data_IF_021720543796
#
_entry.id   IF_021720543796
#
_cell.length_a   1.000
_cell.length_b   1.000
_cell.length_c   1.000
_cell.angle_alpha   90.00
_cell.angle_beta   90.00
_cell.angle_gamma   90.00
#
_symmetry.space_group_name_H-M   'P 1'
#
loop_
_entity.id
_entity.type
_entity.pdbx_description
1 polymer ?
#
# COMPACT_ATOMS: atom_id res chain seq x y z
N UNK A 1 -10.77 24.18 -0.17
CA UNK A 1 -10.27 22.56 -0.37
C UNK A 1 -9.92 21.71 0.54
N UNK A 2 -10.81 20.98 0.78
CA UNK A 2 -10.43 19.69 2.12
C UNK A 2 -10.56 18.78 1.66
N UNK A 3 -10.51 18.19 0.50
CA UNK A 3 -10.83 16.60 -0.74
C UNK A 3 -9.62 15.86 -0.68
N UNK A 4 -8.24 16.27 -0.53
CA UNK A 4 -6.44 15.63 -0.82
C UNK A 4 -6.47 14.89 0.38
N UNK A 5 -7.25 15.45 1.68
CA UNK A 5 -6.33 14.58 2.79
C UNK A 5 -7.44 13.57 3.13
N UNK A 6 -8.52 13.57 2.45
CA UNK A 6 -9.54 12.10 2.87
C UNK A 6 -9.26 11.52 1.92
N UNK A 7 -8.91 11.52 0.58
CA UNK A 7 -8.15 10.76 -0.68
C UNK A 7 -7.05 9.81 0.01
N UNK A 8 -6.17 10.45 0.29
CA UNK A 8 -5.13 10.05 1.05
C UNK A 8 -5.34 8.95 2.31
N UNK A 9 -5.93 9.59 3.46
CA UNK A 9 -6.40 9.03 4.41
C UNK A 9 -7.19 7.54 4.11
N UNK A 10 -8.43 7.43 3.00
CA UNK A 10 -9.13 6.42 2.29
C UNK A 10 -8.52 5.38 2.17
N UNK A 11 -7.14 6.38 1.34
CA UNK A 11 -6.20 4.96 0.46
C UNK A 11 -5.33 4.15 1.10
N UNK A 12 -5.02 5.03 2.82
CA UNK A 12 -4.07 4.10 3.57
C UNK A 12 -5.13 3.00 4.10
N UNK A 13 -6.32 3.06 4.51
CA UNK A 13 -7.33 2.75 5.09
C UNK A 13 -7.62 1.00 3.86
N UNK A 14 -7.59 1.26 2.72
CA UNK A 14 -7.57 0.50 1.86
C UNK A 14 -6.50 -0.16 1.33
N UNK A 15 -4.95 0.35 1.90
CA UNK A 15 -3.89 -0.63 1.74
C UNK A 15 -3.71 -1.14 3.33
N UNK A 16 -4.86 -1.59 4.09
CA UNK A 16 -4.32 -1.79 5.53
C UNK A 16 -3.44 -1.15 6.45
N UNK A 17 -2.78 -0.10 5.53
CA UNK A 17 -1.11 0.88 6.45
C UNK A 17 -2.27 2.03 6.97
N UNK A 18 -3.22 2.24 7.74
CA UNK A 18 -3.49 3.00 8.97
C UNK A 18 -2.54 2.99 10.16
N UNK A 19 -2.32 3.96 10.15
CA UNK A 19 -1.49 3.85 11.74
C UNK A 19 -2.59 3.74 12.82
N UNK A 20 -2.24 2.42 13.38
CA UNK A 20 -3.01 1.95 14.58
C UNK A 20 -4.15 0.65 13.83
N UNK A 21 -4.04 0.06 12.45
CA UNK A 21 -4.82 -0.99 11.70
C UNK A 21 -3.79 -2.35 11.83
N UNK A 22 -2.92 -2.30 12.65
CA UNK A 22 -1.99 -3.84 12.88
C UNK A 22 -2.97 -4.78 13.68
N UNK A 23 -4.37 -4.09 13.92
CA UNK A 23 -5.50 -4.87 15.04
C UNK A 23 -6.42 -5.61 14.33
N UNK A 24 -6.61 -5.02 12.39
CA UNK A 24 -7.87 -5.42 12.26
C UNK A 24 -7.31 -6.48 10.60
N UNK A 25 -6.60 -7.24 10.82
CA UNK A 25 -6.40 -8.77 10.52
C UNK A 25 -8.07 -9.97 11.30
N UNK A 26 -9.13 -9.25 10.88
CA UNK A 26 -10.20 -10.12 11.49
C UNK A 26 -9.93 -11.77 11.07
N UNK A 27 -9.28 -12.10 12.29
CA UNK A 27 -9.32 -13.62 11.79
C UNK A 27 -10.47 -14.68 11.51
N UNK A 28 -11.49 -13.87 11.23
CA UNK A 28 -12.95 -15.12 11.13
C UNK A 28 -13.12 -14.92 9.56
N UNK A 29 -13.07 -13.73 8.03
CA UNK A 29 -13.01 -13.80 6.61
C UNK A 29 -12.60 -15.09 6.67
N UNK A 30 -10.98 -15.91 6.90
CA UNK A 30 -10.37 -16.45 6.21
C UNK A 30 -10.31 -17.90 6.07
N UNK A 31 -11.80 -18.36 6.55
CA UNK A 31 -12.09 -19.65 6.90
C UNK A 31 -12.53 -20.49 5.51
N UNK A 32 -12.29 -20.46 4.12
CA UNK A 32 -12.77 -20.80 3.00
C UNK A 32 -11.98 -20.20 1.74
N UNK A 33 -10.87 -20.20 1.45
CA UNK A 33 -10.27 -19.66 0.12
C UNK A 33 -9.09 -20.94 0.30
N UNK A 34 -9.10 -21.69 -0.57
CA UNK A 34 -7.87 -22.94 -0.87
C UNK A 34 -6.87 -22.47 -0.97
N UNK A 35 -5.76 -22.44 0.41
CA UNK A 35 -4.70 -21.20 -0.43
C UNK A 35 -3.57 -22.04 -1.50
N UNK A 36 -4.28 -22.69 -1.88
CA UNK A 36 -2.67 -23.58 -2.60
C UNK A 36 -2.99 -23.65 -4.42
N UNK A 37 -3.50 -23.07 -4.70
CA UNK A 37 -4.28 -22.93 -6.68
C UNK A 37 -3.04 -22.14 -7.23
N UNK A 38 -2.56 -20.86 -6.88
CA UNK A 38 -1.79 -20.35 -7.85
C UNK A 38 -0.73 -19.03 -7.79
N UNK A 39 -0.10 -19.14 -6.28
CA UNK A 39 0.68 -18.45 -6.05
C UNK A 39 1.91 -19.27 -5.01
N UNK A 40 3.04 -19.27 -6.43
CA UNK A 40 4.77 -19.53 -5.73
C UNK A 40 4.90 -19.08 -4.76
N UNK A 41 6.56 -19.17 -4.23
CA UNK A 41 7.57 -18.62 -3.28
C UNK A 41 7.75 -17.09 -4.30
N UNK A 42 8.15 -17.95 -5.61
CA UNK A 42 8.36 -16.92 -6.45
C UNK A 42 7.09 -15.80 -6.86
N UNK A 43 6.15 -16.36 -7.15
CA UNK A 43 4.74 -15.22 -7.19
C UNK A 43 5.08 -13.86 -6.19
N UNK A 44 5.10 -14.23 -4.98
CA UNK A 44 5.29 -13.82 -3.75
C UNK A 44 6.16 -12.97 -3.59
N UNK A 45 7.62 -13.20 -4.28
CA UNK A 45 8.82 -12.46 -4.48
C UNK A 45 8.91 -11.77 -5.46
N UNK A 46 8.45 -11.73 -6.65
CA UNK A 46 8.43 -11.05 -7.77
C UNK A 46 7.33 -9.75 -7.03
N UNK A 47 6.43 -10.62 -6.54
CA UNK A 47 4.74 -8.99 -6.45
C UNK A 47 5.82 -7.84 -5.25
N UNK A 48 6.83 -8.55 -4.09
CA UNK A 48 7.27 -7.40 -3.40
C UNK A 48 8.32 -6.93 -3.98
N UNK A 49 9.18 -7.37 -4.95
CA UNK A 49 9.78 -6.24 -6.23
C UNK A 49 9.19 -5.26 -6.59
N UNK A 50 8.18 -5.30 -7.10
CA UNK A 50 6.88 -4.89 -7.96
C UNK A 50 6.01 -4.09 -6.53
N UNK A 51 6.21 -3.77 -5.73
CA UNK A 51 5.12 -3.59 -4.31
C UNK A 51 6.10 -2.19 -4.38
N UNK A 52 7.69 -2.86 -3.94
CA UNK A 52 9.15 -2.06 -3.31
C UNK A 52 9.14 -0.82 -4.43
N UNK A 53 9.06 -1.45 -5.86
CA UNK A 53 9.32 -0.11 -6.73
C UNK A 53 8.30 1.35 -6.54
N UNK A 54 6.99 0.62 -6.30
CA UNK A 54 5.49 1.59 -6.65
C UNK A 54 5.76 2.16 -5.34
N UNK A 55 6.04 1.47 -4.02
CA UNK A 55 6.36 2.17 -2.66
C UNK A 55 7.54 3.44 -3.39
N UNK A 56 8.57 3.53 -3.75
CA UNK A 56 9.62 4.22 -3.76
C UNK A 56 9.03 5.44 -5.11
N UNK A 57 8.08 5.13 -5.99
CA UNK A 57 7.52 5.78 -7.08
C UNK A 57 5.99 7.17 -6.04
N UNK A 58 5.73 5.88 -5.76
CA UNK A 58 4.58 6.92 -4.94
C UNK A 58 5.41 7.90 -3.79
N UNK A 59 6.46 7.54 -2.98
CA UNK A 59 7.32 8.48 -2.29
C UNK A 59 7.73 9.94 -3.39
N UNK A 60 8.12 9.57 -4.07
CA UNK A 60 8.79 10.42 -5.39
C UNK A 60 7.49 11.60 -5.53
N UNK A 61 6.71 10.95 -6.52
CA UNK A 61 5.50 12.02 -7.00
C UNK A 61 4.47 12.59 -5.69
N UNK A 62 4.96 12.35 -4.66
CA UNK A 62 4.35 13.05 -3.12
C UNK A 62 5.15 14.29 -2.89
N UNK A 63 6.68 13.53 -2.45
CA UNK A 63 7.38 14.60 -2.32
C UNK A 63 7.37 15.67 -3.64
N UNK A 64 7.16 15.60 -5.03
CA UNK A 64 6.90 16.56 -6.18
C UNK A 64 5.78 17.10 -5.93
N UNK A 65 4.74 16.55 -5.67
CA UNK A 65 3.63 17.43 -4.93
C UNK A 65 3.46 18.31 -3.88
N UNK A 66 4.17 18.13 -2.92
CA UNK A 66 4.80 18.83 -1.85
C UNK A 66 5.57 20.35 -2.41
N UNK A 67 6.29 20.14 -3.39
CA UNK A 67 6.81 21.26 -3.83
C UNK A 67 6.53 21.96 -5.11
N UNK A 68 5.43 20.91 -5.55
CA UNK A 68 4.96 21.80 -7.04
C UNK A 68 3.84 21.51 -7.31
N UNK A 69 2.77 21.69 -6.46
CA UNK A 69 1.23 21.74 -6.25
C UNK A 69 -0.02 21.79 -7.58
N UNK A 70 0.79 22.27 -8.54
CA UNK A 70 0.00 22.68 -10.02
C UNK A 70 0.51 21.58 -10.62
N UNK A 71 1.62 20.80 -10.75
CA UNK A 71 1.69 20.28 -11.64
C UNK A 71 1.03 19.00 -11.69
N UNK A 72 -0.13 19.20 -12.79
CA UNK A 72 -0.78 18.26 -13.47
C UNK A 72 -0.77 16.90 -13.85
N UNK A 73 0.95 16.68 -14.61
CA UNK A 73 0.94 15.46 -14.09
C UNK A 73 1.41 14.32 -13.39
N UNK A 74 2.07 15.37 -12.43
CA UNK A 74 2.63 14.13 -10.86
C UNK A 74 0.71 14.18 -10.50
N UNK A 75 0.05 15.11 -10.64
CA UNK A 75 -1.47 14.39 -9.64
C UNK A 75 -2.44 13.57 -10.39
N UNK A 76 -1.58 13.20 -11.94
CA UNK A 76 -2.12 12.25 -12.84
C UNK A 76 -1.73 10.85 -12.05
N UNK A 77 -0.27 11.04 -12.24
CA UNK A 77 0.73 9.65 -11.66
C UNK A 77 0.01 9.45 -10.49
N UNK A 78 -0.09 9.61 -9.26
CA UNK A 78 -0.79 9.89 -8.12
C UNK A 78 -1.74 9.05 -8.14
N UNK A 79 -2.72 9.41 -8.92
CA UNK A 79 -3.96 8.73 -9.36
C UNK A 79 -3.77 7.26 -10.03
N UNK A 80 -2.83 7.04 -10.85
CA UNK A 80 -2.38 6.08 -11.80
C UNK A 80 -2.01 5.06 -10.19
N UNK A 81 -1.02 5.52 -9.83
CA UNK A 81 -0.40 4.46 -8.63
C UNK A 81 -1.47 4.29 -7.73
N UNK A 82 -2.72 4.89 -7.20
CA UNK A 82 -3.23 4.77 -6.57
C UNK A 82 -4.84 3.74 -6.84
N UNK A 83 -4.80 3.57 -8.05
CA UNK A 83 -5.75 2.72 -8.84
C UNK A 83 -4.55 1.05 -8.86
N UNK A 84 -3.26 1.26 -9.13
CA UNK A 84 -2.76 0.05 -9.17
C UNK A 84 -2.81 -0.62 -7.91
N UNK A 85 -2.51 0.19 -6.80
CA UNK A 85 -2.83 -0.28 -5.13
C UNK A 85 -4.27 -1.11 -5.09
N UNK A 86 -5.03 -0.06 -5.37
CA UNK A 86 -6.32 -1.00 -4.93
C UNK A 86 -6.64 -1.96 -6.12
N UNK A 87 -6.07 -2.62 -7.12
CA UNK A 87 -6.11 -3.76 -7.96
C UNK A 87 -5.25 -5.19 -7.17
N UNK A 88 -4.61 -4.73 -6.36
CA UNK A 88 -3.75 -5.49 -5.55
C UNK A 88 -4.35 -5.77 -4.23
N UNK A 89 -5.27 -5.26 -3.58
CA UNK A 89 -6.11 -5.98 -2.26
C UNK A 89 -6.50 -7.44 -2.17
N UNK A 90 -7.06 -7.90 -2.98
CA UNK A 90 -7.32 -9.48 -2.97
C UNK A 90 -5.70 -10.36 -3.28
N UNK A 91 -5.06 -10.04 -4.01
CA UNK A 91 -3.27 -10.76 -3.76
C UNK A 91 -2.70 -10.46 -2.89
N UNK A 92 -2.90 -9.20 -2.12
CA UNK A 92 -2.26 -9.01 -0.84
C UNK A 92 -2.81 -9.70 0.21
N UNK A 93 -4.44 -9.86 0.35
CA UNK A 93 -4.58 -10.88 1.28
C UNK A 93 -4.47 -12.09 1.40
N UNK A 94 -4.41 -13.01 -0.16
CA UNK A 94 -3.97 -14.16 -0.06
C UNK A 94 -2.52 -14.56 0.07
N UNK A 95 -1.36 -13.55 -0.26
CA UNK A 95 -0.06 -13.51 0.06
C UNK A 95 0.20 -13.64 1.61
N UNK A 96 -0.80 -12.25 2.70
CA UNK A 96 -0.45 -12.12 3.74
C UNK A 96 -0.50 -13.56 4.71
N UNK A 97 -1.14 -14.20 4.28
CA UNK A 97 -1.19 -15.96 4.68
C UNK A 97 0.00 -16.70 4.88
N UNK A 98 1.19 -16.25 4.29
CA UNK A 98 2.84 -16.54 4.31
C UNK A 98 3.43 -15.57 4.92
N UNK A 99 4.07 -17.01 5.86
CA UNK A 99 4.80 -15.45 6.77
C UNK A 99 6.46 -15.08 6.07
N UNK A 100 6.66 -15.09 5.10
CA UNK A 100 7.60 -14.87 4.29
C UNK A 100 7.27 -13.84 3.04
N UNK A 101 6.49 -13.59 3.10
CA UNK A 101 5.74 -12.39 2.58
C UNK A 101 5.49 -11.15 3.54
N UNK A 102 4.95 -11.64 4.16
CA UNK A 102 4.31 -10.73 5.28
C UNK A 102 5.48 -9.60 6.21
N UNK A 103 6.43 -10.56 6.33
CA UNK A 103 7.63 -9.77 7.15
C UNK A 103 7.96 -8.48 6.17
N UNK A 104 8.30 -8.74 4.98
CA UNK A 104 8.82 -7.69 3.88
C UNK A 104 7.52 -6.71 3.46
N UNK A 105 6.61 -7.25 3.25
CA UNK A 105 5.46 -6.37 2.90
C UNK A 105 5.06 -5.00 3.95
N UNK A 106 4.82 -5.75 5.48
CA UNK A 106 4.72 -5.12 6.91
C UNK A 106 6.19 -3.73 6.88
N UNK A 107 7.23 -4.38 6.29
CA UNK A 107 8.24 -3.84 6.05
C UNK A 107 8.05 -2.20 5.03
N UNK A 108 7.86 -2.81 3.80
CA UNK A 108 7.52 -1.86 3.14
C UNK A 108 6.68 -0.83 3.11
N UNK A 109 5.55 -1.25 3.76
CA UNK A 109 4.36 -0.57 3.80
C UNK A 109 4.62 -0.01 5.13
N UNK A 110 5.80 -0.65 6.22
CA UNK A 110 5.97 0.99 7.21
C UNK A 110 6.93 2.52 6.53
N UNK A 111 7.71 1.88 5.71
CA UNK A 111 8.39 2.64 4.79
C UNK A 111 7.84 3.79 4.09
N UNK A 112 6.71 3.21 3.36
CA UNK A 112 6.11 4.15 2.63
C UNK A 112 4.95 5.19 3.51
N UNK A 113 4.62 4.84 4.75
CA UNK A 113 4.07 5.21 5.60
C UNK A 113 4.79 6.01 6.36
N UNK A 114 6.06 6.32 6.90
CA UNK A 114 6.93 6.99 7.49
C UNK A 114 7.18 8.26 6.26
N UNK A 115 7.24 8.32 4.86
CA UNK A 115 7.81 9.18 4.04
C UNK A 115 6.83 9.70 3.92
N UNK A 116 5.14 9.24 3.63
CA UNK A 116 4.00 10.08 3.25
C UNK A 116 3.45 11.21 4.02
N UNK A 117 3.42 10.32 5.77
CA UNK A 117 2.28 11.24 6.78
C UNK A 117 3.33 12.07 7.23
N UNK A 118 2.93 13.43 6.98
CA UNK A 118 3.34 14.38 7.98
C UNK A 118 3.65 14.03 9.26
N UNK A 119 4.78 14.32 10.05
CA UNK A 119 5.20 13.90 11.13
C UNK A 119 3.93 14.19 12.09
N UNK A 120 3.39 13.15 12.75
CA UNK A 120 2.45 13.01 13.75
C UNK A 120 3.18 13.41 15.40
N UNK A 121 4.22 14.35 15.38
CA UNK A 121 4.36 14.70 16.83
C UNK A 121 4.99 16.14 16.33
N UNK A 122 3.98 16.98 16.53
CA UNK A 122 3.98 17.75 17.15
C UNK A 122 3.14 17.98 18.92
#
# INVERSE_FOLDING_TARGET
>A
MSNQNSTRRGFFQKLGITLGAAALIETEALASINPNKFATNKDRDDFLVTYEIWVDEYIEVVEKEKLTKSDIANKQRIMELSAQADGWQDQIKEYLQHDDFKSRYISLSKKFAASITPDLEA
#
